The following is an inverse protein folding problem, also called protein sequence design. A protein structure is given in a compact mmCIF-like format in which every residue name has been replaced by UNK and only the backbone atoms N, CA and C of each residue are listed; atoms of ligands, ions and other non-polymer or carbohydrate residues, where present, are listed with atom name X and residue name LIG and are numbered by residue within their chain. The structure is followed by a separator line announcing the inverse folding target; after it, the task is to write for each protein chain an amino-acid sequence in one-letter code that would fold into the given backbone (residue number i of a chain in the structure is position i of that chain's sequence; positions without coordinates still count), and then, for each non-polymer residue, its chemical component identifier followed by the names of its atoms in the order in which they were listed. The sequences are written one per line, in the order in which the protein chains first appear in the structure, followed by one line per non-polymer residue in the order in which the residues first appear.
data_IF_154511325190
#
_entry.id   IF_154511325190
#
_cell.length_a   1.000
_cell.length_b   1.000
_cell.length_c   1.000
_cell.angle_alpha   90.00
_cell.angle_beta   90.00
_cell.angle_gamma   90.00
#
_symmetry.space_group_name_H-M   'P 1'
#
loop_
_entity.id
_entity.type
_entity.pdbx_description
1 polymer ?
#
# COMPACT_ATOMS: atom_id res chain seq x y z
N UNK A 1 4.34 4.68 20.20
CA UNK A 1 3.39 3.39 20.06
C UNK A 1 2.83 2.63 19.77
N UNK A 2 1.72 1.83 19.94
CA UNK A 2 1.85 -0.08 20.05
C UNK A 2 1.99 0.14 18.74
N UNK A 3 2.11 -1.68 18.34
CA UNK A 3 2.66 -1.74 16.97
C UNK A 3 1.01 -2.06 16.72
N UNK A 4 0.08 -2.95 17.55
CA UNK A 4 -1.15 -3.04 17.18
C UNK A 4 -1.88 -1.48 16.54
N UNK A 5 -1.88 -0.49 17.40
CA UNK A 5 -2.37 0.79 16.92
C UNK A 5 -2.46 1.32 15.41
N UNK A 6 -0.68 0.93 15.63
CA UNK A 6 0.02 1.35 13.82
C UNK A 6 -0.90 0.77 13.07
N UNK A 7 -0.89 -0.64 13.02
CA UNK A 7 -1.04 -1.66 11.67
C UNK A 7 -2.54 -0.91 11.75
N UNK A 8 -3.96 -1.25 13.09
CA UNK A 8 -5.06 -0.51 12.69
C UNK A 8 -5.17 0.88 12.33
N UNK A 9 -4.12 1.99 12.11
CA UNK A 9 -4.16 2.73 11.20
C UNK A 9 -3.75 2.79 9.20
N UNK A 10 -2.91 1.82 9.04
CA UNK A 10 -2.14 1.07 8.00
C UNK A 10 -3.66 0.93 7.61
N UNK A 11 -4.31 -0.09 8.13
CA UNK A 11 -5.85 -0.95 7.50
C UNK A 11 -6.75 0.18 7.24
N UNK A 12 -6.95 1.03 8.13
CA UNK A 12 -8.05 2.55 8.04
C UNK A 12 -7.89 3.53 7.14
N UNK A 13 -6.06 3.68 6.74
CA UNK A 13 -5.55 4.47 6.13
C UNK A 13 -5.88 3.95 4.80
N UNK A 14 -5.46 2.70 4.51
CA UNK A 14 -5.94 1.64 2.80
C UNK A 14 -7.49 1.69 2.76
N UNK A 15 -8.29 1.24 3.76
CA UNK A 15 -9.36 1.46 2.95
C UNK A 15 -10.00 2.56 3.13
N UNK A 16 -10.09 3.71 2.94
CA UNK A 16 -10.16 5.04 3.11
C UNK A 16 -10.00 5.46 1.61
N UNK A 17 -8.54 5.07 1.25
CA UNK A 17 -7.84 5.03 -0.12
C UNK A 17 -8.67 4.38 -1.28
N UNK A 18 -8.65 3.05 -0.79
CA UNK A 18 -9.90 2.44 -1.60
C UNK A 18 -10.72 3.38 -2.05
N UNK A 19 -12.13 3.27 -0.69
CA UNK A 19 -13.38 3.93 -0.72
C UNK A 19 -13.15 5.52 -1.76
N UNK A 20 -12.34 5.89 -1.55
CA UNK A 20 -11.94 7.93 -2.48
C UNK A 20 -11.63 6.81 -3.58
N UNK A 21 -11.13 5.86 -4.09
CA UNK A 21 -11.46 5.47 -5.71
C UNK A 21 -12.25 5.13 -6.29
N UNK A 22 -13.33 4.25 -5.12
CA UNK A 22 -14.42 3.48 -5.89
C UNK A 22 -15.12 4.76 -5.88
N UNK A 23 -15.39 5.56 -5.05
CA UNK A 23 -16.38 6.46 -5.17
C UNK A 23 -16.34 7.65 -5.99
N UNK A 24 -15.12 7.98 -6.55
CA UNK A 24 -15.11 8.90 -7.36
C UNK A 24 -14.05 8.70 -8.80
N UNK A 25 -13.43 7.35 -8.89
CA UNK A 25 -12.58 7.64 -10.02
C UNK A 25 -13.84 6.14 -10.89
N UNK A 26 -13.87 6.33 -12.25
CA UNK A 26 -14.34 5.25 -12.88
C UNK A 26 -14.03 3.97 -12.98
N UNK A 27 -14.30 3.02 -13.51
CA UNK A 27 -13.56 1.58 -13.14
C UNK A 27 -12.05 1.38 -14.31
N UNK A 28 -12.13 2.09 -14.75
CA UNK A 28 -11.28 1.84 -16.01
C UNK A 28 -10.05 2.94 -15.54
N UNK A 29 -10.04 3.76 -15.26
CA UNK A 29 -9.11 4.12 -14.65
C UNK A 29 -8.65 3.35 -13.30
N UNK A 30 -9.41 3.30 -12.44
CA UNK A 30 -8.70 2.48 -11.42
C UNK A 30 -8.41 1.42 -11.58
N UNK A 31 -9.12 0.50 -12.47
CA UNK A 31 -7.94 -0.48 -12.83
C UNK A 31 -6.89 -0.64 -13.43
N UNK A 32 -6.36 0.58 -14.13
CA UNK A 32 -4.61 1.14 -14.71
C UNK A 32 -3.91 1.58 -13.65
N UNK A 33 -4.59 2.42 -12.75
CA UNK A 33 -4.16 3.08 -11.79
C UNK A 33 -3.61 2.05 -10.42
N UNK A 34 -4.14 0.88 -10.36
CA UNK A 34 -4.00 -0.63 -9.50
C UNK A 34 -3.18 -1.31 -10.19
N UNK A 35 -3.36 -1.35 -11.28
CA UNK A 35 -2.91 -2.76 -11.96
C UNK A 35 -1.65 -3.87 -11.31
N UNK A 36 -0.57 -1.95 -11.37
CA UNK A 36 0.98 -2.95 -10.79
C UNK A 36 0.96 -2.89 -8.96
N UNK A 37 -0.01 -2.26 -8.90
CA UNK A 37 0.34 -2.72 -7.13
C UNK A 37 -0.82 -3.57 -6.94
N UNK A 38 -1.63 -4.19 -7.52
CA UNK A 38 -2.36 -6.06 -7.42
C UNK A 38 -0.98 -7.07 -7.98
N UNK A 39 -0.21 -6.40 -8.92
CA UNK A 39 0.68 -7.52 -8.93
C UNK A 39 1.41 -7.66 -7.90
N UNK A 40 1.80 -6.59 -7.38
CA UNK A 40 3.36 -6.47 -6.84
C UNK A 40 2.51 -7.39 -5.19
N UNK A 41 1.08 -6.71 -4.94
CA UNK A 41 0.16 -7.24 -4.11
C UNK A 41 0.18 -8.94 -3.21
N UNK A 42 -0.48 -9.45 -4.85
CA UNK A 42 -0.70 -10.90 -4.97
C UNK A 42 0.49 -11.69 -4.95
N UNK A 43 1.64 -11.32 -5.78
CA UNK A 43 3.24 -11.81 -5.82
C UNK A 43 3.81 -12.01 -4.49
N UNK A 44 3.42 -11.02 -3.63
CA UNK A 44 3.83 -10.78 -2.15
C UNK A 44 3.42 -11.87 -1.76
N UNK A 45 2.11 -12.40 -2.04
CA UNK A 45 1.15 -13.46 -1.18
C UNK A 45 2.03 -14.48 -1.44
N UNK A 46 2.11 -14.78 -2.77
CA UNK A 46 2.97 -16.15 -3.74
C UNK A 46 3.63 -16.17 -3.12
N UNK A 47 4.89 -15.50 -2.72
CA UNK A 47 6.44 -15.65 -2.64
C UNK A 47 6.17 -16.36 -0.85
N UNK A 48 5.24 -16.08 -0.04
CA UNK A 48 5.14 -15.90 0.98
C UNK A 48 4.36 -17.43 1.30
N UNK A 49 3.42 -17.69 0.36
CA UNK A 49 2.85 -19.07 0.22
C UNK A 49 3.78 -20.03 0.19
N UNK A 50 5.06 -19.73 -1.09
CA UNK A 50 5.91 -20.80 -1.43
C UNK A 50 6.76 -21.06 0.03
N UNK A 51 7.17 -20.47 0.49
CA UNK A 51 8.03 -20.23 1.80
C UNK A 51 7.72 -20.75 2.39
N UNK A 52 5.95 -20.67 3.35
CA UNK A 52 5.52 -21.50 4.13
C UNK A 52 4.74 -22.37 3.49
N UNK A 53 5.40 -22.98 3.02
CA UNK A 53 4.46 -24.63 2.23
C UNK A 53 3.00 -24.47 1.96
N UNK A 54 2.66 -23.86 1.43
CA UNK A 54 1.31 -23.20 1.61
C UNK A 54 1.34 -23.80 0.01
N UNK A 55 0.67 -24.58 -0.25
CA UNK A 55 0.10 -25.30 -1.88
C UNK A 55 -0.58 -23.80 -2.25
N UNK A 56 -0.36 -22.92 -3.47
CA UNK A 56 -1.26 -21.74 -4.12
C UNK A 56 -2.19 -23.18 -5.42
N UNK A 57 -3.38 -22.68 -5.38
CA UNK A 57 -4.21 -23.11 -6.43
C UNK A 57 -4.28 -22.56 -7.34
N UNK A 58 -4.68 -20.77 -7.36
CA UNK A 58 -4.94 -20.16 -7.81
C UNK A 58 -4.35 -18.88 -7.64
N UNK A 59 -3.97 -18.32 -9.09
CA UNK A 59 -3.10 -17.13 -8.79
C UNK A 59 -3.61 -16.32 -10.05
N UNK A 60 -4.53 -15.50 -9.75
CA UNK A 60 -5.56 -14.38 -10.56
C UNK A 60 -5.33 -12.69 -10.34
N UNK A 61 -3.96 -12.28 -10.97
CA UNK A 61 -3.90 -10.81 -10.81
C UNK A 61 -4.46 -9.75 -11.85
N UNK A 62 -5.17 -10.29 -13.13
CA UNK A 62 -5.39 -9.65 -13.69
C UNK A 62 -7.22 -9.92 -13.93
N UNK A 63 -7.49 -10.27 -12.55
CA UNK A 63 -9.17 -10.25 -12.67
C UNK A 63 -9.73 -9.04 -12.01
N UNK A 64 -10.90 -8.92 -12.13
CA UNK A 64 -11.94 -7.91 -11.47
C UNK A 64 -11.94 -7.50 -9.79
N UNK A 65 -11.38 -9.06 -9.60
CA UNK A 65 -10.72 -9.23 -8.27
C UNK A 65 -9.41 -9.88 -8.18
N UNK A 66 -8.76 -9.31 -8.00
CA UNK A 66 -6.99 -9.77 -7.86
C UNK A 66 -7.02 -10.59 -6.44
N UNK A 67 -6.65 -12.15 -6.66
CA UNK A 67 -6.51 -12.67 -5.59
C UNK A 67 -5.46 -14.03 -5.90
N UNK A 68 -5.21 -14.78 -4.49
CA UNK A 68 -3.82 -15.92 -5.00
C UNK A 68 -4.81 -17.25 -3.86
N UNK A 69 -5.70 -17.86 -4.59
CA UNK A 69 -5.95 -18.97 -3.95
C UNK A 69 -5.02 -19.66 -3.20
N UNK A 70 -4.82 -20.20 -2.02
CA UNK A 70 -3.78 -21.06 -1.26
C UNK A 70 -4.49 -21.95 -0.14
N UNK A 71 -3.73 -23.33 0.01
CA UNK A 71 -4.24 -24.33 0.99
C UNK A 71 -3.63 -23.78 2.35
N UNK A 72 -3.76 -24.41 3.33
CA UNK A 72 -3.03 -24.51 4.66
C UNK A 72 -1.54 -24.41 4.65
N UNK A 73 -0.88 -23.07 5.13
CA UNK A 73 0.44 -23.12 5.17
C UNK A 73 1.15 -24.23 6.11
N UNK A 74 1.94 -25.26 6.38
CA UNK A 74 3.09 -26.14 6.65
C UNK A 74 3.05 -25.34 8.70
N UNK A 75 2.86 -24.01 8.87
CA UNK A 75 2.83 -23.61 10.22
C UNK A 75 1.39 -22.48 9.96
N UNK A 76 0.23 -23.18 10.31
CA UNK A 76 -1.19 -23.02 10.17
C UNK A 76 -1.15 -21.61 10.61
N UNK A 77 -0.69 -21.33 12.06
CA UNK A 77 -0.83 -19.73 12.87
C UNK A 77 0.13 -18.68 12.40
N UNK A 78 1.74 -18.96 12.52
CA UNK A 78 2.46 -18.03 12.16
C UNK A 78 2.61 -17.89 10.23
N UNK A 79 2.46 -18.93 9.47
CA UNK A 79 2.28 -18.86 8.19
C UNK A 79 1.02 -18.44 7.73
N UNK A 80 -0.25 -18.34 8.13
CA UNK A 80 -1.42 -17.40 7.78
C UNK A 80 -0.97 -16.31 8.21
N UNK A 81 -0.45 -16.09 9.10
CA UNK A 81 0.03 -14.41 9.54
C UNK A 81 0.79 -13.45 8.50
N UNK A 82 2.21 -14.57 8.33
CA UNK A 82 3.29 -14.10 7.40
C UNK A 82 2.54 -13.76 5.82
N UNK A 83 1.90 -14.70 5.80
CA UNK A 83 1.34 -14.63 3.98
C UNK A 83 0.31 -13.35 3.89
N UNK A 84 -0.36 -13.06 5.41
CA UNK A 84 -1.17 -12.09 5.14
C UNK A 84 -0.75 -10.68 5.55
N UNK A 85 0.38 -10.77 6.02
CA UNK A 85 1.05 -9.37 6.18
C UNK A 85 2.10 -9.09 4.85
N UNK A 86 2.38 -10.29 3.81
CA UNK A 86 3.38 -10.27 3.25
C UNK A 86 2.97 -9.18 1.81
N UNK A 87 1.88 -8.30 1.38
CA UNK A 87 2.36 -6.94 0.91
C UNK A 87 2.39 -6.06 1.33
N UNK A 88 2.47 -6.08 2.60
CA UNK A 88 3.11 -4.86 3.40
C UNK A 88 4.72 -4.61 3.17
N UNK A 89 4.84 -5.70 3.23
CA UNK A 89 7.06 -5.95 2.93
C UNK A 89 7.22 -5.96 1.18
N UNK A 90 6.21 -6.83 0.75
CA UNK A 90 6.56 -6.61 -0.66
C UNK A 90 6.18 -5.49 -1.19
N UNK A 91 5.37 -4.59 -1.34
CA UNK A 91 5.20 -3.51 -1.44
C UNK A 91 6.22 -2.34 -0.99
N UNK A 92 6.50 -2.24 0.29
CA UNK A 92 7.67 -1.75 0.45
C UNK A 92 9.52 -1.93 -0.02
N UNK A 93 9.42 -2.96 -0.22
CA UNK A 93 10.17 -3.60 -0.65
C UNK A 93 10.70 -3.37 -2.30
N UNK A 94 9.43 -3.57 -2.95
CA UNK A 94 9.37 -3.00 -4.26
C UNK A 94 9.62 -1.57 -4.52
N UNK A 95 8.95 -0.79 -3.92
CA UNK A 95 9.32 0.68 -3.68
C UNK A 95 10.77 1.54 -3.54
N UNK A 96 11.47 0.61 -2.73
CA UNK A 96 12.50 0.66 -2.16
C UNK A 96 13.46 0.08 -3.20
N UNK A 97 13.52 -0.93 -3.68
CA UNK A 97 14.32 -1.16 -4.85
C UNK A 97 13.95 -0.62 -6.43
N UNK A 98 12.87 -0.24 -6.71
CA UNK A 98 12.23 0.94 -7.73
C UNK A 98 12.68 2.76 -7.21
N UNK A 99 13.05 2.72 -5.90
CA UNK A 99 13.53 4.21 -5.44
C UNK A 99 15.13 3.79 -5.94
N UNK A 100 16.08 2.98 -5.69
CA UNK A 100 17.37 2.88 -5.66
C UNK A 100 17.74 2.45 -6.93
N UNK A 101 17.44 1.50 -7.26
CA UNK A 101 18.14 1.26 -8.89
C UNK A 101 16.82 1.56 -10.31
N UNK A 102 16.12 2.67 -10.15
CA UNK A 102 15.50 3.28 -11.74
C UNK A 102 15.64 4.65 -11.09
N UNK A 103 14.79 5.04 -9.58
CA UNK A 103 14.91 6.38 -9.58
C UNK A 103 16.02 7.14 -9.06
N UNK A 104 17.39 6.54 -8.74
CA UNK A 104 18.80 6.75 -8.79
C UNK A 104 18.68 7.65 -7.12
N UNK A 105 17.75 6.99 -6.71
CA UNK A 105 17.44 7.52 -5.20
C UNK A 105 17.37 9.06 -5.15
N UNK A 106 16.28 9.25 -5.95
CA UNK A 106 15.54 10.52 -5.97
C UNK A 106 14.66 10.79 -4.65
N UNK A 107 14.10 10.03 -3.94
CA UNK A 107 13.46 10.23 -2.64
C UNK A 107 14.16 9.92 -1.54
N UNK A 108 13.89 10.39 -0.70
CA UNK A 108 14.49 10.48 0.59
C UNK A 108 13.74 10.45 1.69
N UNK A 109 13.58 9.37 2.46
CA UNK A 109 13.00 8.94 3.36
C UNK A 109 13.19 8.93 5.11
N UNK A 110 12.67 9.99 5.79
CA UNK A 110 13.25 9.57 7.14
C UNK A 110 12.54 8.38 7.96
N UNK A 111 12.60 8.28 9.20
CA UNK A 111 12.31 7.25 10.05
C UNK A 111 11.55 8.01 10.66
N UNK A 112 9.83 7.91 10.34
CA UNK A 112 8.99 8.04 11.59
C UNK A 112 8.91 7.81 12.42
N UNK A 113 9.33 8.76 13.55
CA UNK A 113 9.58 8.29 14.85
C UNK A 113 8.04 9.02 15.89
N UNK A 114 7.77 9.84 15.20
CA UNK A 114 6.51 10.28 16.52
C UNK A 114 5.47 10.25 15.26
N UNK A 115 4.04 10.25 16.18
CA UNK A 115 2.67 10.59 15.78
C UNK A 115 3.03 12.03 14.54
N UNK A 116 3.27 13.06 15.02
CA UNK A 116 3.58 14.46 14.63
C UNK A 116 4.17 14.32 13.21
N UNK A 117 5.11 13.36 12.88
CA UNK A 117 5.53 13.49 11.54
C UNK A 117 4.81 12.40 10.46
N UNK A 118 3.17 11.64 11.26
CA UNK A 118 2.56 11.14 9.95
C UNK A 118 1.98 11.95 9.07
N UNK A 119 1.82 13.27 9.75
CA UNK A 119 1.20 14.37 8.69
C UNK A 119 2.35 14.83 7.61
N UNK A 120 3.49 15.35 8.25
CA UNK A 120 5.01 16.25 8.21
C UNK A 120 5.48 14.95 6.75
N UNK A 121 5.42 14.01 7.28
CA UNK A 121 6.61 13.00 6.17
C UNK A 121 5.79 12.74 4.81
N UNK A 122 4.55 12.25 4.12
CA UNK A 122 3.36 12.65 3.28
C UNK A 122 3.90 13.71 2.44
N UNK A 123 4.16 14.75 3.84
CA UNK A 123 3.90 16.28 2.86
C UNK A 123 5.82 16.88 2.04
N UNK A 124 6.52 16.10 3.22
CA UNK A 124 7.60 16.22 2.45
C UNK A 124 8.24 15.28 1.20
N UNK A 125 7.62 14.35 1.56
CA UNK A 125 7.78 13.06 0.49
C UNK A 125 7.60 13.72 -1.06
N UNK A 126 6.12 14.18 -1.23
CA UNK A 126 5.53 15.03 -2.12
C UNK A 126 6.46 16.74 -1.94
N UNK A 127 6.93 17.01 -1.31
CA UNK A 127 7.45 18.71 -1.16
C UNK A 127 8.84 18.58 -2.20
N UNK A 128 9.76 17.15 -1.92
CA UNK A 128 10.53 16.48 -2.51
C UNK A 128 10.40 16.77 -4.30
N UNK A 129 9.24 16.61 -4.63
CA UNK A 129 8.77 16.29 -6.62
C UNK A 129 9.21 17.58 -6.80
N UNK A 130 9.47 17.25 -8.29
CA UNK A 130 9.91 18.58 -9.37
C UNK A 130 9.33 18.18 -10.28
N UNK A 131 8.42 18.65 -11.11
CA UNK A 131 7.59 18.48 -11.83
C UNK A 131 8.09 18.63 -13.43
N UNK A 132 9.16 19.00 -13.32
CA UNK A 132 10.45 18.60 -14.06
C UNK A 132 10.83 17.40 -15.26
N UNK A 133 10.90 16.88 -13.62
CA UNK A 133 11.50 15.55 -13.54
C UNK A 133 10.69 14.40 -13.83
N UNK A 134 10.91 13.23 -14.66
CA UNK A 134 10.01 11.88 -15.06
C UNK A 134 10.57 11.26 -13.51
N UNK A 135 11.13 11.19 -12.92
CA UNK A 135 11.45 10.25 -11.49
C UNK A 135 10.24 10.94 -10.83
N UNK A 136 9.64 12.43 -10.23
CA UNK A 136 8.83 12.79 -9.59
C UNK A 136 7.19 12.26 -10.36
N UNK A 137 7.14 12.16 -11.45
CA UNK A 137 6.25 11.83 -12.28
C UNK A 137 5.91 10.21 -11.94
N UNK A 138 6.86 9.40 -12.08
CA UNK A 138 7.20 8.08 -12.05
C UNK A 138 7.11 7.50 -10.32
N UNK A 139 6.97 8.24 -9.44
CA UNK A 139 6.84 8.03 -7.90
C UNK A 139 5.36 8.59 -8.08
N UNK A 140 4.66 9.68 -8.48
CA UNK A 140 3.23 10.00 -8.02
C UNK A 140 2.50 8.53 -8.49
N UNK A 141 2.67 8.21 -10.02
CA UNK A 141 2.39 6.76 -10.15
C UNK A 141 2.61 5.66 -9.21
N UNK A 142 3.22 5.06 -9.24
CA UNK A 142 3.99 4.45 -7.94
C UNK A 142 3.25 4.06 -6.62
N UNK A 143 3.37 5.63 -6.11
CA UNK A 143 2.23 6.06 -4.92
C UNK A 143 0.51 5.96 -5.08
N UNK A 144 0.10 6.25 -6.35
CA UNK A 144 -1.24 5.73 -6.35
C UNK A 144 -1.70 4.41 -7.04
N UNK A 145 0.01 3.55 -7.39
CA UNK A 145 -0.31 1.87 -7.88
C UNK A 145 -0.17 0.82 -6.58
N UNK A 146 1.23 1.38 -6.36
CA UNK A 146 1.86 0.21 -4.92
C UNK A 146 1.25 1.13 -3.84
N UNK A 147 1.43 2.02 -3.45
CA UNK A 147 1.13 3.02 -2.56
C UNK A 147 -0.51 2.54 -1.99
N UNK A 148 -1.12 2.30 -2.92
CA UNK A 148 -2.60 2.27 -2.45
C UNK A 148 -2.76 0.76 -2.39
N UNK A 149 -2.00 -0.10 -2.55
CA UNK A 149 -2.14 -1.29 -2.32
C UNK A 149 -1.08 -2.03 -1.49
N UNK A 150 -0.74 -0.93 -0.70
CA UNK A 150 0.35 -1.75 0.28
C UNK A 150 -0.42 -2.24 1.53
N UNK A 151 -1.97 -1.92 1.43
CA UNK A 151 -2.37 -2.01 2.93
C UNK A 151 -3.58 -3.48 2.58
N UNK A 152 -3.21 -4.56 4.03
CA UNK A 152 -3.40 -5.46 3.80
C UNK A 152 -5.47 -5.57 3.30
N UNK A 153 -5.61 -6.49 2.66
CA UNK A 153 -7.21 -7.28 2.18
C UNK A 153 -8.00 -7.32 3.59
N UNK A 154 -9.18 -7.37 3.01
CA UNK A 154 -10.16 -7.81 4.37
C UNK A 154 -10.29 -9.31 4.80
N UNK A 155 -9.79 -10.19 3.84
CA UNK A 155 -9.56 -11.32 4.04
C UNK A 155 -8.14 -11.38 5.14
N UNK A 156 -6.97 -10.41 4.64
CA UNK A 156 -5.86 -10.35 5.48
C UNK A 156 -5.95 -10.02 7.13
N UNK A 157 -7.13 -9.15 6.95
CA UNK A 157 -7.27 -8.31 8.36
C UNK A 157 -7.94 -9.91 9.26
N UNK A 158 -8.86 -10.71 8.81
CA UNK A 158 -8.92 -12.28 9.05
C UNK A 158 -8.52 -12.87 9.60
N UNK A 159 -7.18 -12.94 8.69
CA UNK A 159 -6.19 -14.02 9.49
C UNK A 159 -5.32 -13.15 10.39
N UNK A 160 -4.80 -11.91 10.27
CA UNK A 160 -3.69 -11.29 11.27
C UNK A 160 -4.97 -10.38 12.77
N UNK A 161 -5.81 -10.35 12.58
CA UNK A 161 -6.96 -10.17 13.64
C UNK A 161 -6.23 -10.73 15.31
N UNK A 162 -5.98 -12.14 15.71
CA UNK A 162 -5.59 -12.34 16.91
C UNK A 162 -4.22 -12.05 17.14
N UNK A 163 -2.83 -11.80 15.90
CA UNK A 163 -2.29 -11.45 16.38
C UNK A 163 -1.95 -9.61 16.59
N UNK A 164 -2.95 -9.18 15.93
CA UNK A 164 -3.26 -7.54 15.92
C UNK A 164 -3.11 -7.59 17.62
N UNK A 165 -4.83 -8.63 18.08
CA UNK A 165 -4.83 -8.07 19.55
C UNK A 165 -3.74 -8.26 20.21
N UNK A 166 -2.38 -9.23 20.13
CA UNK A 166 -1.57 -9.36 21.00
C UNK A 166 -0.71 -8.08 20.85
N UNK A 167 -0.65 -7.69 19.53
CA UNK A 167 0.62 -6.31 18.80
C UNK A 167 0.11 -5.06 19.73
N UNK A 168 -1.36 -5.26 20.20
CA UNK A 168 -1.89 -4.06 20.91
C UNK A 168 -1.28 -3.95 22.42
N UNK A 169 -1.01 -5.06 22.79
CA UNK A 169 0.05 -5.04 24.34
C UNK A 169 1.31 -5.34 24.22
N UNK A 170 1.58 -6.40 23.11
CA UNK A 170 3.32 -6.28 22.90
C UNK A 170 3.84 -5.31 22.07
N UNK A 171 4.51 -4.61 22.47
CA UNK A 171 5.74 -3.90 21.34
C UNK A 171 6.53 -4.42 20.74
N UNK A 172 6.19 -3.87 19.04
CA UNK A 172 7.38 -5.04 18.52
C UNK A 172 8.02 -3.41 17.74
N UNK A 173 8.78 -2.93 18.33
CA UNK A 173 9.50 -1.65 17.63
C UNK A 173 9.99 -1.43 16.39
N UNK A 174 10.48 -2.78 15.73
CA UNK A 174 10.92 -2.95 14.31
C UNK A 174 9.22 -2.82 13.57
N UNK A 175 8.47 -3.51 13.95
CA UNK A 175 6.92 -3.56 13.15
C UNK A 175 6.42 -2.08 13.62
N UNK A 176 6.41 -1.70 14.40
CA UNK A 176 5.60 0.19 14.37
C UNK A 176 6.26 0.68 13.38
N UNK A 177 7.74 0.77 12.97
CA UNK A 177 8.48 1.53 12.30
C UNK A 177 8.07 1.55 10.66
N UNK A 178 8.28 0.22 11.06
CA UNK A 178 7.58 -0.39 9.42
C UNK A 178 5.98 0.11 8.65
N UNK A 179 5.54 -0.21 10.12
CA UNK A 179 3.60 0.21 9.85
C UNK A 179 3.50 1.93 9.57
N UNK A 180 4.66 2.61 10.43
CA UNK A 180 4.69 4.16 10.32
C UNK A 180 5.18 4.45 9.19
N UNK A 181 5.80 3.75 8.40
CA UNK A 181 6.19 4.17 7.40
C UNK A 181 5.24 3.96 6.20
N UNK A 182 4.87 2.58 6.19
CA UNK A 182 3.85 2.18 5.26
C UNK A 182 2.21 3.16 5.48
N UNK A 183 1.98 3.84 6.41
CA UNK A 183 1.22 4.69 6.92
C UNK A 183 1.66 6.13 6.05
N UNK A 184 2.60 6.78 6.32
CA UNK A 184 3.15 8.22 5.50
C UNK A 184 2.70 7.27 4.12
N UNK A 185 3.29 6.38 3.34
CA UNK A 185 3.31 6.40 1.89
C UNK A 185 1.97 6.42 1.50
N UNK A 186 1.10 5.52 2.13
CA UNK A 186 -0.37 5.94 1.87
C UNK A 186 -1.07 6.75 2.18
N UNK A 187 -1.35 7.65 3.28
CA UNK A 187 -1.20 9.16 3.25
C UNK A 187 -0.65 10.00 1.63
N UNK A 188 0.20 9.42 1.55
CA UNK A 188 0.88 10.40 0.14
C UNK A 188 0.40 10.10 -0.78
N UNK A 189 -0.19 8.79 -1.09
CA UNK A 189 -1.05 8.30 -1.90
C UNK A 189 -2.41 8.65 -1.98
N UNK A 190 -3.17 9.30 -1.02
CA UNK A 190 -4.54 9.59 -0.27
C UNK A 190 -4.03 11.04 -1.29
N UNK A 191 -3.23 12.10 -0.67
CA UNK A 191 -3.25 13.54 -1.19
C UNK A 191 -3.24 13.34 -3.00
N UNK A 192 -2.18 12.41 -3.31
CA UNK A 192 -1.92 12.46 -5.12
C UNK A 192 -3.39 12.05 -5.28
N UNK A 193 -3.93 11.33 -4.45
CA UNK A 193 -5.43 10.61 -5.49
C UNK A 193 -6.33 11.60 -5.11
N UNK A 194 -6.21 12.79 -4.05
CA UNK A 194 -7.31 13.42 -3.59
C UNK A 194 -6.83 14.98 -5.04
N UNK A 195 -5.69 15.22 -4.88
CA UNK A 195 -5.13 16.19 -6.20
C UNK A 195 -5.90 15.50 -7.95
N UNK A 196 -5.55 14.07 -8.17
CA UNK A 196 -5.89 13.72 -9.36
C UNK A 196 -7.50 13.91 -9.54
N UNK A 197 -8.10 13.52 -8.36
CA UNK A 197 -9.68 13.46 -8.46
C UNK A 197 -10.27 14.98 -8.77
N UNK A 198 -9.74 16.02 -7.96
CA UNK A 198 -9.69 17.73 -8.56
C UNK A 198 -9.27 18.06 -9.45
N UNK A 199 -8.49 17.74 -9.93
CA UNK A 199 -8.47 18.01 -11.29
C UNK A 199 -9.22 17.07 -12.50
N UNK A 200 -9.38 16.13 -12.36
CA UNK A 200 -10.24 15.14 -13.08
C UNK A 200 -11.78 16.19 -13.18
N UNK A 201 -11.85 16.44 -11.93
CA UNK A 201 -13.53 17.70 -11.69
C UNK A 201 -13.30 18.67 -12.51
N UNK A 202 -12.37 19.52 -12.04
CA UNK A 202 -12.19 20.93 -12.92
C UNK A 202 -11.90 20.90 -14.39
N UNK A 203 -11.57 19.60 -14.89
CA UNK A 203 -11.74 19.53 -16.18
C UNK A 203 -12.92 19.02 -16.95
N UNK A 204 -13.82 17.94 -15.99
CA UNK A 204 -15.56 17.92 -16.52
C UNK A 204 -16.26 19.02 -16.48
N UNK A 205 -16.00 20.10 -15.45
CA UNK A 205 -16.69 21.17 -15.31
C UNK A 205 -16.30 22.00 -16.76
N UNK A 206 -15.17 21.83 -17.10
CA UNK A 206 -14.20 23.03 -18.28
C UNK A 206 -14.46 22.42 -19.53
N UNK A 207 -14.84 21.12 -19.75
CA UNK A 207 -15.69 20.50 -21.12
C UNK A 207 -17.03 20.61 -20.87
N UNK A 208 -17.96 21.07 -19.99
CA UNK A 208 -19.35 20.98 -20.47
C UNK A 208 -19.59 22.31 -20.62
N UNK A 209 -18.65 23.92 -20.48
CA UNK A 209 -19.15 25.16 -20.56
C UNK A 209 -18.59 25.42 -22.15
N UNK A 210 -17.74 24.43 -22.69
CA UNK A 210 -17.90 24.43 -24.49
C UNK A 210 -18.43 23.47 -25.45
#
# INVERSE_FOLDING_TARGET
MSSGLVILLVVLAGYASNWLNWRFLDSALTRLLYYLGAFVHEGSHAVLCLLTGAKISEFQVFSAQPHVTHGKPKLPLIGSTLISIAPLFGGLLFLFLVNRFVLGGHFSFEAVLDWRSLLREPLELLGQMRIYEWQSWALALLLLNVGAMIGPSTRDIKNIWPALVILFFIPVPALAQIGLFALSLIMAGIIVQAALIACLYVLRLAGKAF
#
